data_IF_487317635066
#
_entry.id   IF_487317635066
#
_cell.length_a   1.000
_cell.length_b   1.000
_cell.length_c   1.000
_cell.angle_alpha   90.00
_cell.angle_beta   90.00
_cell.angle_gamma   90.00
#
_symmetry.space_group_name_H-M   'P 1'
#
loop_
_entity.id
_entity.type
_entity.pdbx_description
1 polymer ?
#
# COMPACT_ATOMS: atom_id res chain seq x y z
N UNK A 1 2.30 -11.86 3.98
CA UNK A 1 4.29 -11.64 4.11
C UNK A 1 4.19 -11.11 5.06
N UNK A 2 5.64 -12.22 5.42
CA UNK A 2 5.99 -11.41 6.63
C UNK A 2 7.39 -10.71 6.39
N UNK A 3 7.84 -9.48 7.05
CA UNK A 3 8.28 -8.35 6.56
C UNK A 3 9.32 -7.47 6.87
N UNK A 4 10.55 -7.85 7.05
CA UNK A 4 11.59 -7.27 7.80
C UNK A 4 12.61 -6.90 7.12
N UNK A 5 13.14 -5.56 6.42
CA UNK A 5 14.03 -5.27 6.43
C UNK A 5 14.17 -4.30 5.25
N UNK A 6 14.20 -2.52 5.43
CA UNK A 6 14.21 -1.55 4.46
C UNK A 6 12.90 -0.78 4.50
N UNK A 7 13.64 0.68 4.44
CA UNK A 7 12.92 1.93 4.34
C UNK A 7 11.60 2.57 4.32
N UNK A 8 11.22 2.86 5.09
CA UNK A 8 9.47 3.56 5.32
C UNK A 8 9.44 4.87 4.28
N UNK A 9 8.16 4.73 3.43
CA UNK A 9 7.36 5.46 2.40
C UNK A 9 5.96 5.63 3.39
N UNK A 10 6.08 6.65 3.24
CA UNK A 10 4.43 7.06 4.22
C UNK A 10 3.17 7.98 3.45
N UNK A 11 3.16 7.83 2.40
CA UNK A 11 1.65 8.51 1.36
C UNK A 11 2.39 8.43 0.20
N UNK A 12 1.56 8.37 -1.07
CA UNK A 12 1.55 9.09 -2.40
C UNK A 12 2.02 10.49 -2.48
N UNK A 13 1.81 11.03 -1.31
CA UNK A 13 2.11 12.70 -1.27
C UNK A 13 4.04 12.70 -1.37
N UNK A 14 4.12 11.97 -0.50
CA UNK A 14 5.40 11.92 -0.03
C UNK A 14 6.41 11.61 -1.39
N UNK A 15 5.96 10.36 -1.80
CA UNK A 15 6.65 10.06 -2.95
C UNK A 15 7.20 10.91 -3.87
N UNK A 16 5.78 11.59 -4.48
CA UNK A 16 5.30 12.10 -5.49
C UNK A 16 6.50 13.72 -4.71
N UNK A 17 6.26 13.80 -3.47
CA UNK A 17 7.44 15.11 -3.41
C UNK A 17 8.52 14.88 -3.66
N UNK A 18 9.24 13.87 -3.10
CA UNK A 18 10.12 13.25 -3.65
C UNK A 18 10.73 13.31 -4.75
N UNK A 19 9.83 12.61 -5.83
CA UNK A 19 9.73 13.15 -7.59
C UNK A 19 9.82 14.21 -7.74
N UNK A 20 9.07 15.33 -7.81
CA UNK A 20 9.01 16.82 -7.67
C UNK A 20 10.48 17.20 -7.19
N UNK A 21 10.88 17.44 -6.29
CA UNK A 21 12.13 18.11 -5.82
C UNK A 21 13.69 17.41 -6.74
N UNK A 22 13.26 15.99 -6.68
CA UNK A 22 14.12 15.26 -7.93
C UNK A 22 14.36 15.64 -9.24
N UNK A 23 13.05 16.33 -9.74
CA UNK A 23 12.69 16.82 -10.99
C UNK A 23 13.80 17.70 -11.25
N UNK A 24 13.50 18.61 -10.49
CA UNK A 24 14.00 20.02 -9.90
C UNK A 24 16.10 20.05 -10.77
N UNK A 25 16.08 18.79 -10.61
CA UNK A 25 17.70 19.12 -10.42
C UNK A 25 18.02 18.74 -11.73
N UNK A 26 18.23 19.40 -12.51
CA UNK A 26 18.96 19.04 -14.16
C UNK A 26 20.48 18.25 -13.94
N UNK A 27 21.02 18.65 -13.18
CA UNK A 27 22.18 17.96 -13.28
C UNK A 27 22.06 16.51 -12.39
N UNK A 28 22.67 15.28 -13.76
CA UNK A 28 22.20 13.66 -13.23
C UNK A 28 23.06 13.52 -12.09
N UNK A 29 24.35 14.04 -12.32
CA UNK A 29 25.34 13.48 -10.77
C UNK A 29 24.90 14.33 -10.04
N UNK A 30 24.37 15.30 -9.39
CA UNK A 30 23.83 16.17 -8.36
C UNK A 30 22.69 15.22 -7.71
N UNK A 31 21.63 15.06 -8.84
CA UNK A 31 20.38 14.40 -8.51
C UNK A 31 20.73 13.28 -7.73
N UNK A 32 21.30 12.49 -8.62
CA UNK A 32 21.82 11.00 -7.79
C UNK A 32 22.56 11.17 -6.36
N UNK A 33 23.31 12.04 -5.90
CA UNK A 33 23.78 12.34 -4.87
C UNK A 33 22.78 12.57 -3.78
N UNK A 34 21.52 13.07 -4.26
CA UNK A 34 20.20 13.60 -3.34
C UNK A 34 19.59 12.18 -3.52
N UNK A 35 19.22 11.61 -4.27
CA UNK A 35 18.58 10.68 -4.90
C UNK A 35 18.42 9.50 -3.65
N UNK A 36 16.71 9.10 -2.84
CA UNK A 36 16.92 8.35 -1.81
C UNK A 36 17.51 7.05 -2.26
N UNK A 37 17.82 6.15 -0.90
CA UNK A 37 18.23 5.00 -1.04
C UNK A 37 17.42 4.08 -1.36
N UNK A 38 16.13 4.00 -1.08
CA UNK A 38 14.76 3.39 -1.44
C UNK A 38 14.64 2.95 -2.77
N UNK A 39 14.96 4.53 -4.01
CA UNK A 39 14.72 4.66 -5.12
C UNK A 39 16.18 4.14 -5.53
N UNK A 40 17.16 3.92 -5.00
CA UNK A 40 18.47 3.56 -5.82
C UNK A 40 18.38 1.76 -5.44
N UNK A 41 17.70 1.21 -4.43
CA UNK A 41 17.70 -0.28 -4.63
C UNK A 41 16.46 -0.46 -4.88
N UNK A 42 15.37 0.15 -5.10
CA UNK A 42 14.33 0.11 -6.31
C UNK A 42 14.88 -0.52 -7.73
N UNK A 43 15.40 0.77 -8.28
CA UNK A 43 16.41 0.80 -9.39
C UNK A 43 17.56 -0.21 -9.33
N UNK A 44 18.19 -0.66 -8.32
CA UNK A 44 19.23 -2.02 -7.86
C UNK A 44 18.82 -3.12 -8.56
N UNK A 45 19.24 -4.01 -9.80
CA UNK A 45 19.65 -4.98 -10.57
C UNK A 45 20.28 -6.11 -9.44
N UNK A 46 20.96 -6.15 -8.32
CA UNK A 46 21.79 -6.95 -7.18
C UNK A 46 20.72 -7.61 -6.68
N UNK A 47 20.93 -9.17 -6.82
CA UNK A 47 20.29 -10.25 -6.03
C UNK A 47 19.77 -10.06 -4.78
N UNK A 48 20.97 -9.67 -3.79
CA UNK A 48 21.07 -9.08 -2.33
C UNK A 48 20.05 -8.37 -1.57
N UNK A 49 20.08 -7.02 -2.55
CA UNK A 49 19.86 -5.89 -2.16
C UNK A 49 18.85 -5.23 -2.55
N UNK A 50 18.87 -5.12 -4.06
CA UNK A 50 18.24 -4.60 -5.62
C UNK A 50 16.74 -5.09 -5.62
N UNK A 51 16.15 -4.31 -6.01
CA UNK A 51 14.36 -4.35 -6.52
C UNK A 51 13.74 -4.16 -7.98
N UNK A 52 15.08 -4.11 -8.69
CA UNK A 52 14.50 -3.99 -9.74
C UNK A 52 13.65 -5.47 -10.75
N UNK A 53 13.08 -5.19 -11.27
CA UNK A 53 11.24 -5.74 -11.97
C UNK A 53 10.23 -5.58 -10.61
N UNK A 54 10.88 -5.23 -9.45
CA UNK A 54 9.42 -5.39 -8.16
C UNK A 54 8.84 -4.11 -8.42
N UNK A 55 8.45 -3.81 -7.30
CA UNK A 55 7.44 -2.69 -7.10
C UNK A 55 7.29 -2.95 -5.61
N UNK A 56 7.29 -1.34 -4.70
CA UNK A 56 7.08 -0.93 -3.68
C UNK A 56 5.34 -0.72 -3.96
N UNK A 57 4.17 -1.50 -2.76
CA UNK A 57 2.92 -0.76 -2.72
C UNK A 57 3.22 -0.34 -1.40
N UNK A 58 2.66 1.25 -2.17
CA UNK A 58 2.18 1.98 -0.78
C UNK A 58 0.26 2.41 -0.73
N UNK A 59 0.01 2.89 0.43
CA UNK A 59 -0.89 2.66 0.55
C UNK A 59 -2.25 2.00 0.39
N UNK A 60 -1.48 0.29 -0.08
CA UNK A 60 -1.99 -0.60 -0.23
C UNK A 60 -3.23 -0.93 -1.77
N UNK A 61 -2.89 0.29 -2.53
CA UNK A 61 -3.57 0.89 -3.95
C UNK A 61 -2.48 1.68 -4.77
N UNK A 62 -1.08 1.97 -4.63
CA UNK A 62 -0.33 2.07 -5.18
C UNK A 62 0.77 1.48 -5.10
N UNK A 63 1.19 1.09 -6.40
CA UNK A 63 2.92 0.34 -6.86
C UNK A 63 3.29 1.28 -7.44
N UNK A 64 4.97 1.48 -6.41
CA UNK A 64 5.69 2.44 -7.26
C UNK A 64 7.31 1.05 -7.52
N UNK A 65 7.08 1.26 -9.06
CA UNK A 65 8.13 1.31 -9.85
C UNK A 65 9.44 1.04 -10.26
N UNK A 66 10.54 0.58 -10.15
CA UNK A 66 11.29 1.31 -10.85
C UNK A 66 11.16 1.87 -12.28
N UNK A 67 11.26 2.97 -13.26
CA UNK A 67 10.94 3.47 -14.45
C UNK A 67 12.28 2.72 -15.24
N UNK A 68 11.28 2.47 -16.71
CA UNK A 68 12.10 2.32 -17.77
C UNK A 68 13.11 3.11 -17.88
N UNK A 69 14.23 2.32 -18.46
CA UNK A 69 15.74 3.01 -19.00
C UNK A 69 16.34 3.18 -16.99
N UNK A 70 16.29 3.41 -16.77
CA UNK A 70 16.61 3.57 -14.81
C UNK A 70 17.25 2.50 -14.38
N UNK A 71 18.11 3.06 -13.67
CA UNK A 71 19.34 2.21 -12.77
C UNK A 71 19.47 2.46 -11.39
N UNK A 72 19.99 1.83 -10.53
CA UNK A 72 20.24 2.57 -9.05
C UNK A 72 21.65 3.63 -9.12
N UNK A 73 21.67 4.45 -10.48
CA UNK A 73 23.00 5.71 -10.24
C UNK A 73 22.46 6.28 -11.05
N UNK A 74 21.33 6.43 -11.70
CA UNK A 74 20.09 7.14 -12.49
C UNK A 74 18.54 6.34 -11.84
N UNK A 75 18.42 6.27 -10.56
CA UNK A 75 17.26 5.95 -9.71
C UNK A 75 15.81 6.86 -10.39
N UNK A 76 15.05 6.53 -11.01
CA UNK A 76 13.74 7.27 -10.97
C UNK A 76 12.64 6.13 -11.28
N UNK A 77 11.18 6.66 -11.02
CA UNK A 77 10.27 5.77 -10.52
C UNK A 77 8.99 6.18 -11.16
N UNK A 78 8.18 5.39 -11.65
CA UNK A 78 6.54 4.92 -11.56
C UNK A 78 5.60 4.96 -11.30
N UNK A 79 4.58 5.14 -10.50
CA UNK A 79 3.46 4.91 -9.88
C UNK A 79 2.14 4.39 -10.55
N UNK A 80 2.02 3.17 -10.68
CA UNK A 80 0.68 2.68 -10.95
C UNK A 80 -0.04 2.66 -10.38
N UNK A 81 -1.71 2.00 -10.30
CA UNK A 81 -2.53 1.83 -9.73
C UNK A 81 -2.30 -0.42 -9.23
N UNK A 82 -2.23 -0.06 -7.76
CA UNK A 82 -2.39 -1.18 -7.66
C UNK A 82 -3.32 -2.01 -7.47
N UNK A 83 -4.09 -2.79 -7.30
CA UNK A 83 -5.02 -3.39 -7.54
C UNK A 83 -6.53 -2.40 -6.58
N UNK A 84 -7.25 -2.19 -6.82
CA UNK A 84 -8.20 -1.73 -6.23
C UNK A 84 -8.07 -0.03 -6.25
N UNK A 85 -6.64 0.43 -6.66
CA UNK A 85 -6.75 1.68 -7.20
C UNK A 85 -7.55 2.39 -7.84
N UNK A 86 -8.30 3.67 -7.49
CA UNK A 86 -9.18 4.79 -7.85
C UNK A 86 -8.59 6.02 -8.10
N UNK A 87 -8.28 6.72 -9.39
CA UNK A 87 -7.88 8.09 -9.28
C UNK A 87 -8.69 8.97 -8.13
N UNK A 88 -7.89 10.15 -8.40
CA UNK A 88 -8.70 11.04 -7.12
C UNK A 88 -10.11 11.56 -8.24
N UNK A 89 -10.15 11.80 -9.44
CA UNK A 89 -11.31 11.75 -10.43
C UNK A 89 -12.26 10.71 -10.35
N UNK A 90 -11.77 9.76 -10.21
CA UNK A 90 -12.91 8.17 -10.11
C UNK A 90 -13.04 8.32 -9.10
N UNK A 91 -12.38 8.83 -7.82
CA UNK A 91 -13.46 9.05 -6.28
C UNK A 91 -14.39 10.07 -6.13
N UNK A 92 -14.02 11.20 -7.15
CA UNK A 92 -15.25 11.61 -7.22
C UNK A 92 -16.56 11.64 -7.32
N UNK A 93 -16.19 10.82 -8.92
CA UNK A 93 -17.26 10.23 -9.45
C UNK A 93 -18.11 9.32 -8.68
N UNK A 94 -17.50 8.71 -8.47
CA UNK A 94 -17.86 7.54 -7.11
C UNK A 94 -18.67 8.07 -5.87
N UNK A 95 -18.09 8.75 -5.49
CA UNK A 95 -19.07 9.62 -4.35
C UNK A 95 -20.34 10.38 -5.04
N UNK A 96 -20.26 10.92 -6.27
CA UNK A 96 -21.52 11.22 -7.20
C UNK A 96 -22.54 10.53 -7.35
N UNK A 97 -21.60 9.21 -7.19
CA UNK A 97 -22.72 8.17 -7.87
C UNK A 97 -23.72 7.29 -6.51
N UNK A 98 -22.34 7.28 -5.52
CA UNK A 98 -23.20 6.52 -4.37
C UNK A 98 -22.25 7.58 -2.79
N UNK A 99 -23.60 8.37 -2.46
CA UNK A 99 -23.08 9.28 -1.15
C UNK A 99 -22.35 8.34 -0.14
N UNK A 100 -22.81 7.33 0.01
CA UNK A 100 -21.91 6.22 0.77
C UNK A 100 -20.63 5.94 1.11
N UNK A 101 -20.08 5.82 -0.87
CA UNK A 101 -19.23 5.72 -1.17
C UNK A 101 -18.42 5.98 -0.16
N UNK A 102 -17.36 5.56 0.48
CA UNK A 102 -15.95 5.69 1.27
C UNK A 102 -14.58 5.01 0.75
N UNK A 103 -13.73 5.97 0.43
CA UNK A 103 -12.61 5.58 -0.18
C UNK A 103 -11.62 4.35 1.22
N UNK A 104 -10.78 3.33 0.76
CA UNK A 104 -10.09 2.58 1.57
C UNK A 104 -8.94 4.24 2.11
N UNK A 105 -8.96 3.76 3.44
CA UNK A 105 -8.02 5.51 4.40
C UNK A 105 -7.13 4.43 4.82
N UNK A 106 -5.78 4.65 4.49
CA UNK A 106 -5.03 4.29 5.04
C UNK A 106 -4.42 4.70 6.33
N UNK A 107 -5.19 3.95 7.55
CA UNK A 107 -4.90 4.65 8.66
C UNK A 107 -3.62 3.73 9.12
N UNK A 108 -2.23 4.27 9.07
CA UNK A 108 -1.40 4.55 9.43
C UNK A 108 -0.72 3.03 10.25
N UNK A 109 0.20 2.40 9.36
CA UNK A 109 0.82 1.67 9.45
C UNK A 109 2.43 1.27 8.50
N UNK A 110 3.64 1.47 9.31
CA UNK A 110 4.75 1.25 8.64
C UNK A 110 4.97 0.32 7.59
N UNK A 111 5.27 0.53 5.91
CA UNK A 111 5.41 -0.09 4.79
C UNK A 111 6.65 -0.52 4.58
N UNK A 112 6.78 -1.48 4.16
CA UNK A 112 7.80 -2.77 3.79
C UNK A 112 8.26 -3.18 2.31
N UNK A 113 9.08 -2.71 1.80
CA UNK A 113 9.64 -3.00 0.53
C UNK A 113 9.06 -4.60 0.67
N UNK A 114 8.06 -4.86 -0.23
CA UNK A 114 7.79 -6.01 -0.68
C UNK A 114 8.07 -6.64 -2.25
N UNK A 115 8.58 -7.53 -2.89
CA UNK A 115 8.53 -8.34 -3.81
C UNK A 115 7.50 -8.55 -4.43
N UNK A 116 7.64 -8.12 -5.36
CA UNK A 116 6.25 -8.28 -6.81
C UNK A 116 6.26 -10.11 -6.56
N UNK A 117 4.71 -10.79 -6.68
CA UNK A 117 4.56 -11.38 -6.98
C UNK A 117 4.13 -12.50 -8.06
N UNK A 118 4.98 -13.06 -8.71
CA UNK A 118 4.41 -13.39 -10.23
C UNK A 118 2.96 -13.57 -10.48
N UNK A 119 2.19 -14.39 -9.47
CA UNK A 119 1.04 -14.23 -9.17
C UNK A 119 0.58 -13.27 -8.20
N UNK A 120 0.03 -12.11 -8.64
CA UNK A 120 -0.44 -11.37 -7.78
C UNK A 120 -2.17 -11.43 -7.95
N UNK A 121 -2.61 -12.13 -8.37
CA UNK A 121 -3.90 -12.64 -7.90
C UNK A 121 -4.36 -13.09 -7.04
N UNK A 122 -4.46 -12.13 -5.73
CA UNK A 122 -4.57 -12.91 -4.46
C UNK A 122 -5.56 -12.05 -3.93
N UNK A 123 -6.54 -13.27 -3.15
CA UNK A 123 -7.93 -12.83 -2.54
C UNK A 123 -7.42 -12.23 -1.00
N UNK A 124 -8.58 -11.60 -0.97
CA UNK A 124 -9.08 -11.04 0.74
C UNK A 124 -8.20 -12.19 1.71
N UNK A 125 -8.13 -12.06 2.58
CA UNK A 125 -7.44 -13.21 4.00
C UNK A 125 -7.52 -12.39 5.25
N UNK A 126 -8.07 -12.83 6.34
CA UNK A 126 -8.17 -12.15 7.46
C UNK A 126 -7.85 -13.06 8.78
N UNK A 127 -6.96 -12.19 9.49
CA UNK A 127 -6.56 -13.02 10.59
C UNK A 127 -7.66 -14.01 11.48
N UNK A 128 -7.77 -15.02 12.10
CA UNK A 128 -8.60 -15.58 12.80
C UNK A 128 -9.19 -14.06 14.25
N UNK A 129 -10.94 -14.60 14.80
CA UNK A 129 -11.01 -13.71 15.11
C UNK A 129 -10.69 -13.67 16.70
N UNK A 130 -10.35 -12.67 17.45
CA UNK A 130 -9.51 -12.33 18.97
C UNK A 130 -11.24 -13.51 19.58
N UNK A 131 -10.23 -13.89 20.43
CA UNK A 131 -11.31 -14.49 21.54
C UNK A 131 -12.07 -13.41 22.01
N UNK A 132 -13.78 -13.06 22.47
CA UNK A 132 -14.30 -12.37 23.44
C UNK A 132 -13.63 -11.70 24.10
N UNK A 133 -13.93 -10.49 24.48
CA UNK A 133 -13.65 -9.69 25.86
C UNK A 133 -14.64 -10.23 26.99
N UNK A 134 -14.06 -9.64 28.11
CA UNK A 134 -15.20 -9.91 29.39
C UNK A 134 -16.20 -8.79 29.40
N UNK A 135 -17.54 -10.00 29.45
CA UNK A 135 -18.59 -9.11 29.40
C UNK A 135 -18.68 -7.22 30.38
N UNK A 136 -18.68 -6.36 29.58
CA UNK A 136 -18.78 -5.43 30.43
C UNK A 136 -19.81 -4.45 29.68
N UNK A 137 -20.37 -3.72 31.11
CA UNK A 137 -21.79 -2.86 30.10
C UNK A 137 -22.72 -3.69 29.36
N UNK A 138 -23.01 -4.65 29.81
CA UNK A 138 -23.70 -5.85 29.23
C UNK A 138 -23.26 -6.02 27.68
N UNK A 139 -22.07 -5.68 27.22
CA UNK A 139 -21.41 -5.71 26.21
C UNK A 139 -20.02 -6.69 26.06
N UNK A 140 -19.86 -7.54 24.82
CA UNK A 140 -18.58 -8.15 24.79
C UNK A 140 -18.20 -8.00 23.18
N UNK A 141 -16.73 -7.44 23.16
CA UNK A 141 -16.25 -7.29 21.85
C UNK A 141 -15.23 -8.09 21.44
N UNK A 142 -15.24 -8.04 19.96
CA UNK A 142 -13.81 -9.22 19.56
C UNK A 142 -13.47 -8.83 18.45
N UNK A 143 -11.86 -8.76 17.60
CA UNK A 143 -11.48 -8.09 17.11
C UNK A 143 -11.03 -8.65 15.91
N UNK A 144 -10.51 -8.29 14.71
CA UNK A 144 -9.99 -9.47 13.64
C UNK A 144 -9.36 -8.30 12.65
N UNK A 145 -8.18 -8.38 12.03
CA UNK A 145 -7.15 -7.83 10.57
C UNK A 145 -7.48 -8.27 9.59
N UNK A 146 -7.45 -7.44 8.74
CA UNK A 146 -7.41 -7.62 7.40
C UNK A 146 -5.54 -8.28 7.08
N UNK A 147 -5.39 -9.37 7.31
CA UNK A 147 -4.42 -10.26 6.92
C UNK A 147 -3.08 -10.00 5.82
N UNK A 148 -4.15 -9.66 4.53
CA UNK A 148 -3.54 -9.40 3.62
C UNK A 148 -4.85 -9.28 2.24
N UNK A 149 -4.66 -7.74 1.82
CA UNK A 149 -5.50 -7.35 0.97
C UNK A 149 -6.11 -7.48 -0.51
N UNK A 150 -6.31 -7.96 -1.04
CA UNK A 150 -6.82 -7.98 -2.53
C UNK A 150 -6.00 -7.77 -3.45
N UNK A 151 -5.66 -8.43 -4.39
CA UNK A 151 -4.49 -7.79 -5.19
C UNK A 151 -5.02 -8.52 -6.64
N UNK A 152 -5.14 -7.48 -7.80
CA UNK A 152 -5.37 -8.25 -8.78
C UNK A 152 -6.74 -9.29 -9.31
N UNK A 153 -7.94 -8.83 -8.52
CA UNK A 153 -9.50 -9.48 -8.55
C UNK A 153 -10.46 -8.79 -7.75
N UNK A 154 -11.29 -9.06 -7.82
CA UNK A 154 -12.55 -8.39 -7.40
C UNK A 154 -12.79 -9.44 -5.95
N UNK A 155 -12.20 -9.87 -5.17
CA UNK A 155 -12.33 -10.80 -4.32
C UNK A 155 -12.02 -9.72 -2.63
N UNK A 156 -12.53 -8.74 -3.29
CA UNK A 156 -12.34 -7.39 -1.89
C UNK A 156 -12.37 -7.86 -0.58
N UNK A 157 -11.80 -7.34 0.17
CA UNK A 157 -11.88 -7.43 2.04
C UNK A 157 -13.19 -6.48 2.34
N UNK A 158 -14.47 -7.70 2.57
CA UNK A 158 -15.81 -7.09 3.18
C UNK A 158 -16.10 -7.48 4.31
N UNK A 159 -16.94 -6.32 5.15
CA UNK A 159 -17.45 -6.28 6.41
C UNK A 159 -19.04 -5.59 6.16
N UNK A 160 -19.98 -6.87 6.55
CA UNK A 160 -21.17 -6.24 5.83
C UNK A 160 -21.91 -5.35 4.46
N UNK A 161 -21.24 -6.33 3.65
CA UNK A 161 -21.26 -6.39 2.86
C UNK A 161 -20.86 -5.13 1.77
N UNK A 162 -20.01 -4.30 3.32
CA UNK A 162 -19.08 -2.96 2.79
C UNK A 162 -17.46 -3.16 2.50
N UNK A 163 -16.88 -2.35 1.86
CA UNK A 163 -15.41 -2.51 1.58
C UNK A 163 -14.67 -2.36 3.47
N UNK A 164 -14.13 -2.67 4.01
CA UNK A 164 -13.32 -2.25 4.93
C UNK A 164 -12.63 -1.08 5.24
N UNK A 165 -12.86 -0.01 5.65
CA UNK A 165 -11.88 1.25 5.17
C UNK A 165 -10.92 1.61 6.09
N UNK A 166 -10.31 0.45 7.45
CA UNK A 166 -9.67 -0.01 7.93
C UNK A 166 -9.16 -1.53 8.21
N UNK A 167 -7.81 -1.97 8.44
CA UNK A 167 -7.51 -3.06 8.41
C UNK A 167 -7.86 -3.89 9.48
N UNK A 168 -9.08 -3.13 10.35
CA UNK A 168 -9.13 -3.83 11.46
C UNK A 168 -10.90 -3.89 11.67
N UNK A 169 -11.59 -4.66 12.08
CA UNK A 169 -13.04 -5.25 12.08
C UNK A 169 -13.05 -5.69 13.55
N UNK A 170 -14.08 -4.74 14.21
CA UNK A 170 -14.84 -4.96 15.24
C UNK A 170 -16.62 -6.10 15.24
N UNK A 171 -16.17 -6.94 16.01
CA UNK A 171 -17.59 -7.32 16.12
C UNK A 171 -18.22 -6.69 18.12
N UNK A 172 -19.26 -7.11 18.13
CA UNK A 172 -20.41 -6.45 19.42
C UNK A 172 -20.83 -7.65 18.90
N UNK A 173 -21.28 -7.71 20.46
CA UNK A 173 -22.32 -8.88 20.85
C UNK A 173 -22.63 -8.32 22.32
N UNK A 174 -24.29 -8.91 22.60
CA UNK A 174 -24.82 -8.81 24.18
C UNK A 174 -24.43 -10.04 25.04
N UNK A 175 -23.46 -9.66 26.10
CA UNK A 175 -24.14 -11.13 27.14
C UNK A 175 -25.21 -10.30 28.04
#
# INVERSE_FOLDING_TARGET
CWCPRGYILCSEEDVLDVQGKLNEIKNKHERSLVTPLWMKRLCDNSNDVGFKSMSVVIDYELAVLCKDGSNKDYADFEIIGASGYITGEEMIEEQKRNPWYVPRKCTVNNFYLCRKVENDNVNCSYTPWSDWSACKNNTQKRYRKVRRSNQNNENFCLWNDKIVPRNIMEQTRSC
#
